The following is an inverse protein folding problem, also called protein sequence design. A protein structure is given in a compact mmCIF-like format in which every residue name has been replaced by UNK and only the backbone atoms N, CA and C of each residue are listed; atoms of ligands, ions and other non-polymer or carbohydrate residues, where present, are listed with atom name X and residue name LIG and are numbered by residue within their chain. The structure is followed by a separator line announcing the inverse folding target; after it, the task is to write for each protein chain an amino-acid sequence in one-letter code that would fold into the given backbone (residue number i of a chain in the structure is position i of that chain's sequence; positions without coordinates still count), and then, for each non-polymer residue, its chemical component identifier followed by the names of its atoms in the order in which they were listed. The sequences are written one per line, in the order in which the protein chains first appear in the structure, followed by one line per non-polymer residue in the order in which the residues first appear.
data_IF_261907977191
#
_entry.id   IF_261907977191
#
_cell.length_a   1.000
_cell.length_b   1.000
_cell.length_c   1.000
_cell.angle_alpha   90.00
_cell.angle_beta   90.00
_cell.angle_gamma   90.00
#
_symmetry.space_group_name_H-M   'P 1'
#
loop_
_entity.id
_entity.type
_entity.pdbx_description
1 polymer ?
#
# COMPACT_ATOMS: atom_id res chain seq x y z
N UNK A 1 39.44 -28.36 -30.62
CA UNK A 1 39.17 -28.88 -29.20
C UNK A 1 39.77 -27.50 -28.71
N UNK A 2 40.18 -26.30 -29.04
CA UNK A 2 40.23 -25.06 -27.90
C UNK A 2 39.53 -24.30 -27.76
N UNK A 3 38.29 -24.22 -29.34
CA UNK A 3 37.26 -23.47 -29.25
C UNK A 3 36.06 -23.71 -28.37
N UNK A 4 36.00 -24.87 -27.85
CA UNK A 4 35.17 -24.73 -26.71
C UNK A 4 35.08 -24.84 -25.39
N UNK A 5 36.50 -24.96 -25.30
CA UNK A 5 36.56 -24.65 -23.66
C UNK A 5 37.04 -22.76 -23.45
N UNK A 6 37.05 -22.05 -24.65
CA UNK A 6 36.99 -20.68 -24.36
C UNK A 6 35.39 -19.98 -24.70
N UNK A 7 34.55 -20.87 -25.63
CA UNK A 7 33.08 -20.88 -25.37
C UNK A 7 32.72 -20.77 -24.08
N UNK A 8 33.17 -22.03 -23.01
CA UNK A 8 32.74 -22.27 -21.97
C UNK A 8 32.81 -21.81 -21.13
N UNK A 9 34.09 -20.67 -21.15
CA UNK A 9 34.92 -19.88 -20.33
C UNK A 9 34.09 -18.38 -20.49
N UNK A 10 33.86 -17.88 -21.68
CA UNK A 10 32.84 -16.67 -22.05
C UNK A 10 31.68 -16.76 -21.31
N UNK A 11 31.11 -18.39 -21.52
CA UNK A 11 29.61 -18.32 -20.80
C UNK A 11 29.42 -18.11 -19.39
N UNK A 12 30.42 -19.19 -18.93
CA UNK A 12 30.63 -18.72 -17.04
C UNK A 12 30.99 -17.46 -16.85
N UNK A 13 31.72 -16.57 -17.15
CA UNK A 13 32.15 -15.20 -17.04
C UNK A 13 31.12 -14.47 -17.37
N UNK A 14 30.16 -14.64 -18.39
CA UNK A 14 28.92 -13.83 -18.56
C UNK A 14 27.47 -14.11 -17.93
N UNK A 15 27.26 -15.48 -17.18
CA UNK A 15 26.84 -16.14 -16.27
C UNK A 15 27.04 -15.22 -14.72
N UNK A 16 28.51 -14.94 -14.41
CA UNK A 16 28.93 -14.57 -13.21
C UNK A 16 28.32 -13.01 -12.89
N UNK A 17 28.52 -12.80 -14.26
CA UNK A 17 28.26 -10.81 -14.25
C UNK A 17 26.51 -10.75 -13.92
N UNK A 18 26.12 -11.68 -14.93
CA UNK A 18 24.65 -11.98 -14.77
C UNK A 18 24.03 -11.84 -13.02
N UNK A 19 24.22 -12.93 -12.74
CA UNK A 19 24.24 -13.03 -11.53
C UNK A 19 24.88 -11.91 -10.61
N UNK A 20 25.79 -11.22 -10.45
CA UNK A 20 26.22 -10.01 -9.99
C UNK A 20 25.24 -8.59 -10.06
N UNK A 21 24.82 -8.45 -11.60
CA UNK A 21 23.89 -7.67 -11.95
C UNK A 21 22.11 -7.94 -10.92
N UNK A 22 22.07 -9.48 -10.96
CA UNK A 22 21.21 -9.42 -9.86
C UNK A 22 20.77 -9.61 -8.84
N UNK A 23 21.84 -9.71 -8.16
CA UNK A 23 22.43 -9.70 -6.99
C UNK A 23 22.39 -7.61 -6.54
N UNK A 24 22.99 -6.89 -7.17
CA UNK A 24 22.63 -5.43 -6.77
C UNK A 24 21.03 -5.39 -7.29
N UNK A 25 20.80 -5.80 -8.01
CA UNK A 25 19.12 -5.06 -8.37
C UNK A 25 18.16 -5.83 -7.34
N UNK A 26 18.64 -7.03 -6.68
CA UNK A 26 17.74 -7.65 -5.75
C UNK A 26 18.20 -6.81 -4.22
N UNK A 27 19.42 -6.35 -3.98
CA UNK A 27 19.67 -5.20 -2.87
C UNK A 27 19.15 -4.23 -3.02
N UNK A 28 18.91 -3.36 -3.79
CA UNK A 28 18.08 -1.92 -4.59
C UNK A 28 16.71 -2.43 -4.37
N UNK A 29 16.01 -3.51 -4.63
CA UNK A 29 14.77 -3.61 -4.56
C UNK A 29 14.43 -3.68 -3.31
N UNK A 30 14.96 -4.57 -1.96
CA UNK A 30 14.85 -4.79 -0.72
C UNK A 30 15.00 -3.37 -0.14
N UNK A 31 15.82 -2.76 -0.42
CA UNK A 31 16.00 -1.17 0.42
C UNK A 31 14.73 -0.53 0.14
N UNK A 32 14.23 -0.20 -1.15
CA UNK A 32 13.16 0.55 -1.90
C UNK A 32 11.89 -0.26 -1.29
N UNK A 33 11.53 -1.58 -1.17
CA UNK A 33 10.45 -2.36 -0.42
C UNK A 33 10.95 -1.93 1.00
N UNK A 34 12.09 -1.67 1.74
CA UNK A 34 11.88 -1.28 3.13
C UNK A 34 11.35 -0.37 3.55
N UNK A 35 11.75 1.28 2.47
CA UNK A 35 10.92 2.73 2.44
C UNK A 35 9.82 3.01 2.16
N UNK A 36 9.63 1.75 1.30
CA UNK A 36 7.90 1.75 1.04
C UNK A 36 6.87 1.02 2.03
N UNK A 37 6.96 0.01 3.06
CA UNK A 37 6.81 -0.37 4.06
C UNK A 37 6.70 0.54 5.23
N UNK A 38 8.10 1.52 5.45
CA UNK A 38 8.04 2.32 6.83
C UNK A 38 6.81 3.14 6.43
N UNK A 39 7.09 3.53 5.17
CA UNK A 39 5.91 4.75 4.64
C UNK A 39 4.70 4.51 4.80
N UNK A 40 4.53 3.13 4.24
CA UNK A 40 3.05 2.60 4.93
C UNK A 40 2.79 2.42 6.33
N UNK A 41 3.44 2.25 6.77
CA UNK A 41 3.25 2.55 8.27
C UNK A 41 3.47 3.75 8.96
N UNK A 42 4.06 4.85 8.93
CA UNK A 42 3.62 5.96 8.71
C UNK A 42 2.26 6.28 8.15
N UNK A 43 2.18 6.59 7.36
CA UNK A 43 0.55 6.50 6.16
C UNK A 43 -0.63 5.89 7.16
N UNK A 44 -0.15 4.50 7.60
CA UNK A 44 -1.87 3.75 8.37
C UNK A 44 -1.83 4.25 9.74
N UNK A 45 -0.45 4.70 10.37
CA UNK A 45 -0.86 5.81 11.80
C UNK A 45 -1.22 6.45 11.56
N UNK A 46 -1.13 7.52 10.51
CA UNK A 46 -2.03 9.02 9.99
C UNK A 46 -3.35 8.49 9.81
N UNK A 47 -3.95 7.51 9.01
CA UNK A 47 -5.33 7.17 9.18
C UNK A 47 -6.02 6.69 10.32
N UNK A 48 -5.45 6.48 11.34
CA UNK A 48 -5.66 5.68 12.71
C UNK A 48 -5.93 7.03 13.26
N UNK A 49 -4.73 7.90 13.59
CA UNK A 49 -5.00 9.20 13.99
C UNK A 49 -6.56 10.01 13.52
N UNK A 50 -6.33 10.11 12.67
CA UNK A 50 -7.53 11.01 11.68
C UNK A 50 -9.09 9.93 12.05
N UNK A 51 -9.09 9.00 12.18
CA UNK A 51 -10.41 8.12 12.84
C UNK A 51 -10.14 8.28 14.21
N UNK A 52 -9.31 8.51 14.71
CA UNK A 52 -9.47 8.62 16.38
C UNK A 52 -10.21 9.85 16.67
N UNK A 53 -9.77 11.05 15.81
CA UNK A 53 -10.47 12.41 16.10
C UNK A 53 -11.97 12.32 15.07
N UNK A 54 -11.59 11.89 14.24
CA UNK A 54 -13.43 11.90 13.72
C UNK A 54 -14.72 11.29 14.70
N UNK A 55 -14.24 10.29 15.50
CA UNK A 55 -14.78 9.64 16.26
C UNK A 55 -15.14 10.32 17.84
N UNK A 56 -14.13 11.12 17.82
CA UNK A 56 -14.49 12.28 19.14
C UNK A 56 -15.17 13.24 18.63
N UNK A 57 -15.42 13.33 17.34
CA UNK A 57 -16.17 14.55 16.59
C UNK A 57 -17.58 13.89 16.75
N UNK A 58 -17.44 12.80 16.24
CA UNK A 58 -18.99 12.12 15.75
C UNK A 58 -19.47 11.26 17.72
N UNK A 59 -19.08 11.85 18.30
CA UNK A 59 -19.41 10.96 19.83
C UNK A 59 -21.02 10.83 20.20
N UNK A 60 -21.38 12.28 19.61
CA UNK A 60 -23.23 12.30 20.06
C UNK A 60 -23.81 11.77 19.23
N UNK A 61 -23.29 11.47 17.60
CA UNK A 61 -23.91 10.90 16.54
C UNK A 61 -23.81 9.26 16.94
N UNK A 62 -22.91 8.19 18.02
CA UNK A 62 -22.73 7.33 17.76
C UNK A 62 -23.60 7.20 18.96
N UNK A 63 -23.19 8.12 19.92
CA UNK A 63 -24.37 8.29 21.01
C UNK A 63 -26.32 7.77 20.83
N UNK A 64 -26.19 8.78 19.68
CA UNK A 64 -27.70 8.62 19.31
C UNK A 64 -28.35 7.35 18.71
N UNK A 65 -27.01 6.68 17.41
CA UNK A 65 -27.55 5.73 17.02
C UNK A 65 -27.05 4.38 17.67
N UNK A 66 -26.58 4.58 19.08
CA UNK A 66 -26.79 3.30 20.05
C UNK A 66 -28.08 3.15 20.84
N UNK A 67 -28.51 4.35 21.35
CA UNK A 67 -29.85 5.14 21.61
C UNK A 67 -31.19 4.48 21.03
N UNK A 68 -30.82 4.36 19.62
CA UNK A 68 -32.10 3.84 18.75
C UNK A 68 -31.83 2.06 18.27
N UNK A 69 -30.73 1.69 18.90
CA UNK A 69 -30.57 0.42 18.96
C UNK A 69 -29.51 -0.09 17.86
N UNK A 70 -28.40 0.62 17.61
CA UNK A 70 -27.74 0.28 16.80
C UNK A 70 -26.47 -0.69 17.50
N UNK A 71 -26.45 -1.77 17.37
CA UNK A 71 -25.22 -3.09 18.19
C UNK A 71 -23.92 -2.20 17.89
N UNK A 72 -22.80 -2.95 18.85
CA UNK A 72 -21.59 -2.83 18.78
C UNK A 72 -20.99 -3.20 17.50
N UNK A 73 -21.63 -3.87 16.92
CA UNK A 73 -20.83 -4.99 15.38
C UNK A 73 -21.16 -3.26 14.46
N UNK A 74 -22.66 -3.10 14.73
CA UNK A 74 -22.83 -2.31 13.08
C UNK A 74 -21.69 -1.15 13.21
N UNK A 75 -21.68 -0.59 14.12
CA UNK A 75 -20.80 0.45 14.68
C UNK A 75 -19.16 0.55 14.02
N UNK A 76 -19.00 -0.51 14.68
CA UNK A 76 -17.58 -1.20 14.48
C UNK A 76 -16.78 -1.42 12.94
N UNK A 77 -18.08 -2.06 11.92
CA UNK A 77 -18.26 -2.56 10.46
C UNK A 77 -18.27 -1.30 9.60
N UNK A 78 -18.87 -0.28 10.15
CA UNK A 78 -19.64 1.64 9.11
C UNK A 78 -17.89 1.89 9.80
N UNK A 79 -17.17 1.85 10.38
CA UNK A 79 -15.68 2.79 11.08
C UNK A 79 -15.08 1.94 10.02
N UNK A 80 -14.64 0.54 10.22
CA UNK A 80 -13.74 -0.39 9.45
C UNK A 80 -13.75 -0.11 7.99
N UNK A 81 -15.62 0.01 7.12
CA UNK A 81 -15.66 0.05 6.06
C UNK A 81 -15.02 1.50 5.10
N UNK A 82 -15.53 2.53 6.61
CA UNK A 82 -14.67 3.86 5.90
C UNK A 82 -13.08 3.83 5.87
N UNK A 83 -12.40 3.37 7.03
CA UNK A 83 -10.66 3.01 6.55
C UNK A 83 -10.82 2.59 5.63
N UNK A 84 -11.14 1.30 5.07
CA UNK A 84 -10.83 0.57 3.85
C UNK A 84 -11.30 1.52 3.03
N UNK A 85 -12.43 2.34 2.20
CA UNK A 85 -12.44 3.05 1.44
C UNK A 85 -11.46 3.93 1.21
N UNK A 86 -11.00 4.75 2.48
CA UNK A 86 -9.73 5.89 2.48
C UNK A 86 -8.58 5.16 1.74
N UNK A 87 -8.30 4.16 2.22
CA UNK A 87 -7.16 3.05 2.28
C UNK A 87 -7.16 2.68 0.23
N UNK A 88 -7.95 2.21 0.43
CA UNK A 88 -8.30 2.04 -1.22
C UNK A 88 -8.24 2.92 -2.11
N UNK A 89 -8.64 4.21 -1.70
CA UNK A 89 -8.54 5.03 -2.52
C UNK A 89 -7.11 5.51 -2.26
N UNK A 90 -6.67 5.70 -1.57
CA UNK A 90 -4.52 6.28 -1.64
C UNK A 90 -4.69 4.63 -2.62
N UNK A 91 -4.75 3.82 -2.81
CA UNK A 91 -4.44 2.84 -3.05
C UNK A 91 -4.66 3.10 -4.61
N UNK A 92 -5.64 3.45 -5.10
CA UNK A 92 -5.88 3.86 -6.68
C UNK A 92 -5.24 4.33 -6.48
N UNK A 93 -4.93 5.52 -6.14
CA UNK A 93 -4.48 6.70 -6.69
C UNK A 93 -2.70 6.14 -6.75
N UNK A 94 -2.17 5.46 -5.79
CA UNK A 94 -0.59 5.13 -6.21
C UNK A 94 -0.54 4.37 -7.19
N UNK A 95 -1.17 3.71 -7.17
CA UNK A 95 -1.35 2.29 -8.79
C UNK A 95 -1.33 3.60 -10.16
N UNK A 96 -1.91 4.54 -9.99
CA UNK A 96 -1.82 5.25 -11.34
C UNK A 96 -0.86 6.10 -11.68
N UNK A 97 -0.28 6.60 -10.12
CA UNK A 97 0.98 7.82 -10.08
C UNK A 97 1.79 6.65 -10.11
N UNK A 98 2.47 5.83 -9.87
CA UNK A 98 3.29 4.73 -9.93
C UNK A 98 3.59 4.01 -11.24
N UNK A 99 2.37 3.63 -11.56
CA UNK A 99 2.47 3.29 -13.19
C UNK A 99 2.65 4.84 -14.52
N UNK A 100 2.14 5.73 -14.19
CA UNK A 100 2.70 7.02 -14.63
C UNK A 100 3.92 7.51 -14.89
N UNK A 101 5.02 6.82 -12.95
CA UNK A 101 6.42 7.94 -13.34
C UNK A 101 6.63 6.47 -13.79
N UNK A 102 6.29 4.80 -13.61
CA UNK A 102 6.73 4.06 -14.43
C UNK A 102 7.07 4.04 -15.75
N UNK A 103 5.97 4.56 -16.15
CA UNK A 103 5.65 4.94 -17.83
C UNK A 103 7.37 5.74 -18.67
N UNK A 104 7.26 7.24 -17.40
CA UNK A 104 7.75 8.11 -18.03
C UNK A 104 9.44 7.35 -18.00
N UNK A 105 9.65 7.48 -16.60
CA UNK A 105 11.17 6.56 -16.82
C UNK A 105 11.33 5.34 -17.46
N UNK A 106 10.55 4.81 -17.74
CA UNK A 106 10.82 3.78 -19.01
C UNK A 106 11.07 4.56 -20.82
N UNK A 107 10.50 5.32 -20.89
CA UNK A 107 10.65 6.26 -21.78
C UNK A 107 11.93 7.15 -21.88
N UNK A 108 12.63 7.45 -20.63
CA UNK A 108 13.54 8.12 -20.53
C UNK A 108 14.83 6.86 -21.14
N UNK A 109 14.69 6.19 -20.41
CA UNK A 109 15.41 5.02 -20.55
C UNK A 109 15.50 4.23 -21.96
N UNK A 110 14.49 4.37 -22.31
CA UNK A 110 14.55 4.04 -23.83
C UNK A 110 15.07 4.84 -24.97
N UNK A 111 14.76 6.37 -24.45
CA UNK A 111 15.34 7.14 -25.40
C UNK A 111 17.15 7.36 -25.64
N UNK A 112 17.56 6.83 -24.02
CA UNK A 112 19.20 6.80 -24.07
C UNK A 112 19.89 5.67 -24.57
N UNK A 113 19.35 4.37 -23.95
CA UNK A 113 19.56 3.35 -25.07
C UNK A 113 19.08 2.92 -26.61
N UNK A 114 19.19 4.28 -27.00
CA UNK A 114 18.93 4.16 -28.68
C UNK A 114 17.76 3.21 -28.96
N UNK A 115 17.29 2.37 -28.52
CA UNK A 115 16.36 1.37 -28.66
C UNK A 115 14.98 2.05 -28.80
N UNK A 116 14.83 3.20 -28.85
CA UNK A 116 13.82 3.72 -29.20
C UNK A 116 12.50 4.14 -27.86
N UNK A 117 11.23 4.51 -28.19
CA UNK A 117 10.39 4.38 -26.69
C UNK A 117 10.15 2.92 -26.64
N UNK A 118 10.97 2.29 -25.45
CA UNK A 118 10.55 1.68 -25.03
C UNK A 118 8.76 0.82 -24.52
N UNK A 119 8.03 0.06 -24.52
CA UNK A 119 7.02 -0.94 -24.22
C UNK A 119 6.52 0.23 -22.63
N UNK A 120 5.84 0.62 -22.90
CA UNK A 120 5.19 1.79 -21.59
C UNK A 120 4.67 0.59 -20.71
N UNK A 121 5.95 0.53 -19.53
CA UNK A 121 5.79 -0.27 -18.31
C UNK A 121 4.83 0.21 -17.39
N UNK A 122 2.95 -0.34 -17.96
CA UNK A 122 2.32 -0.85 -17.15
C UNK A 122 2.41 -1.94 -16.10
N UNK A 123 1.98 -1.49 -14.82
CA UNK A 123 2.22 -2.49 -13.49
C UNK A 123 1.50 -4.10 -14.39
N UNK A 124 1.40 -5.22 -14.21
CA UNK A 124 0.65 -6.26 -14.57
C UNK A 124 -0.01 -5.88 -13.40
N UNK A 125 -1.29 -6.74 -13.62
CA UNK A 125 -2.63 -6.69 -13.16
C UNK A 125 -2.66 -7.39 -11.82
N UNK A 126 -1.88 -8.56 -11.92
CA UNK A 126 -1.20 -9.34 -10.40
C UNK A 126 -1.17 -8.00 -9.98
N UNK A 127 -0.15 -7.31 -9.77
CA UNK A 127 0.64 -6.83 -9.07
C UNK A 127 -0.34 -5.46 -8.73
N UNK A 128 -1.11 -4.77 -9.78
CA UNK A 128 -2.39 -3.82 -9.07
C UNK A 128 -3.33 -4.82 -8.05
N UNK A 129 -3.61 -5.94 -8.50
CA UNK A 129 -4.60 -6.46 -7.41
C UNK A 129 -3.59 -6.78 -5.93
N UNK A 130 -2.88 -7.03 -5.78
CA UNK A 130 -2.02 -7.71 -4.87
C UNK A 130 -1.69 -5.68 -4.07
N UNK A 131 -1.11 -5.11 -5.11
CA UNK A 131 -1.64 -3.71 -3.94
C UNK A 131 -2.95 -3.08 -3.50
N UNK A 132 -3.74 -3.59 -4.18
CA UNK A 132 -4.80 -2.98 -3.69
C UNK A 132 -5.53 -3.99 -2.10
N UNK A 133 -5.67 -5.31 -2.79
CA UNK A 133 -5.72 -6.17 -1.44
C UNK A 133 -4.67 -5.50 -0.30
N UNK A 134 -3.59 -5.60 -0.42
CA UNK A 134 -2.73 -4.79 0.78
C UNK A 134 -3.29 -3.59 1.28
N UNK A 135 -3.74 -2.68 0.27
CA UNK A 135 -4.19 -1.15 0.60
C UNK A 135 -5.40 -1.62 1.66
N UNK A 136 -5.98 -2.61 1.18
CA UNK A 136 -7.21 -2.90 2.22
C UNK A 136 -7.05 -3.48 3.38
N UNK A 137 -6.06 -4.33 3.50
CA UNK A 137 -5.22 -4.98 4.84
C UNK A 137 -4.90 -4.07 5.87
N UNK A 138 -4.23 -3.15 4.79
CA UNK A 138 -3.72 -1.74 5.90
C UNK A 138 -4.97 -1.33 6.65
N UNK A 139 -6.16 -1.07 5.37
CA UNK A 139 -6.95 -0.35 6.58
C UNK A 139 -8.40 -1.20 7.33
N UNK A 140 -8.32 -2.16 7.14
CA UNK A 140 -8.74 -2.96 8.39
C UNK A 140 -7.99 -3.19 9.64
N UNK A 141 -6.47 -3.03 9.44
CA UNK A 141 -5.46 -2.76 10.51
C UNK A 141 -5.64 -2.21 11.36
N UNK A 142 -5.24 -0.47 10.73
CA UNK A 142 -5.37 0.82 11.03
C UNK A 142 -6.58 1.04 11.45
N UNK A 143 -8.11 0.50 10.94
CA UNK A 143 -9.02 0.86 11.18
C UNK A 143 -9.74 -0.16 12.41
N UNK A 144 -8.93 -0.97 13.22
CA UNK A 144 -9.63 -1.78 13.20
C UNK A 144 -9.53 -0.93 15.01
N UNK A 145 -8.73 -0.50 15.61
CA UNK A 145 -8.49 0.19 16.55
C UNK A 145 -9.10 1.59 17.14
N UNK A 146 -9.54 2.84 16.15
CA UNK A 146 -10.80 3.47 16.47
C UNK A 146 -11.97 3.08 16.28
N UNK A 147 -12.18 1.84 15.85
CA UNK A 147 -13.49 1.38 15.17
C UNK A 147 -14.13 0.48 16.57
N UNK A 148 -13.18 -0.23 16.88
CA UNK A 148 -12.86 -0.61 18.55
C UNK A 148 -13.91 0.28 19.88
N UNK A 149 -12.67 1.59 19.74
CA UNK A 149 -13.28 2.51 20.15
C UNK A 149 -14.19 2.94 20.44
N UNK A 150 -14.86 3.69 19.13
CA UNK A 150 -16.50 3.66 19.31
C UNK A 150 -17.55 3.11 19.09
N UNK A 151 -17.09 1.73 18.76
CA UNK A 151 -18.34 0.69 19.71
C UNK A 151 -18.01 0.50 20.50
N UNK A 152 -17.54 0.55 21.71
CA UNK A 152 -17.38 0.51 23.55
C UNK A 152 -17.57 1.85 24.20
N UNK A 153 -17.93 3.18 23.02
CA UNK A 153 -18.87 4.31 24.25
C UNK A 153 -19.80 3.78 24.08
N UNK A 154 -20.40 4.80 25.56
CA UNK A 154 -21.59 3.95 26.34
C UNK A 154 -22.41 5.90 26.21
N UNK A 155 -23.85 5.42 25.51
CA UNK A 155 -24.67 6.24 25.60
C UNK A 155 -24.90 7.79 26.02
N UNK A 156 -24.97 7.09 27.28
CA UNK A 156 -24.91 8.06 28.59
C UNK A 156 -24.05 8.84 28.49
N UNK A 157 -22.25 8.51 28.67
CA UNK A 157 -21.46 9.08 28.25
C UNK A 157 -21.19 10.30 27.07
N UNK A 158 -21.72 9.41 26.05
CA UNK A 158 -21.98 10.37 24.29
C UNK A 158 -22.77 11.09 24.47
N UNK A 159 -24.03 11.42 25.43
CA UNK A 159 -24.81 12.39 25.51
C UNK A 159 -24.35 13.28 26.61
N UNK A 160 -23.60 13.12 27.24
CA UNK A 160 -23.23 14.15 28.66
C UNK A 160 -22.06 14.96 28.41
N UNK A 161 -21.30 14.48 26.99
CA UNK A 161 -20.23 15.41 26.45
C UNK A 161 -20.91 17.03 26.34
N UNK A 162 -21.26 18.09 26.47
CA UNK A 162 -20.92 19.22 26.10
C UNK A 162 -19.60 19.60 26.23
#
# INVERSE_FOLDING_TARGET
YSNSDTAQAEVIDMQAELASFTKIFSAISAVIASIAGISLLVGGIGVMNVMLITVTERTREIGVRKALGATRRDIRTQFIVEAVIVCLLGGIIGVVLGGLLGSIASGFIGMFSGEGYGPMAWPPISAVLASLLFSMAIGVFFGAYPANRAAKMQPIDALRYE
#
